data_IF_800379971682
#
_entry.id   IF_800379971682
#
_cell.length_a   1.000
_cell.length_b   1.000
_cell.length_c   1.000
_cell.angle_alpha   90.00
_cell.angle_beta   90.00
_cell.angle_gamma   90.00
#
_symmetry.space_group_name_H-M   'P 1'
#
loop_
_entity.id
_entity.type
_entity.pdbx_description
1 polymer ?
#
# COMPACT_ATOMS: atom_id res chain seq x y z
N UNK A 1 -66.02 40.83 -19.16
CA UNK A 1 -67.25 41.94 -18.95
C UNK A 1 -66.20 41.65 -17.35
N UNK A 2 -65.69 42.91 -16.93
CA UNK A 2 -65.43 43.64 -15.82
C UNK A 2 -65.88 42.81 -14.15
N UNK A 3 -65.35 42.75 -12.98
CA UNK A 3 -65.77 43.64 -12.07
C UNK A 3 -64.81 42.88 -10.50
N UNK A 4 -64.25 43.89 -10.16
CA UNK A 4 -64.17 44.01 -8.61
C UNK A 4 -63.92 42.76 -7.61
N UNK A 5 -63.26 42.83 -6.53
CA UNK A 5 -62.53 44.00 -5.76
C UNK A 5 -62.06 43.05 -4.45
N UNK A 6 -60.89 43.20 -4.10
CA UNK A 6 -60.18 42.64 -2.95
C UNK A 6 -58.70 43.02 -2.42
N UNK A 7 -58.73 44.30 -2.17
CA UNK A 7 -57.27 45.09 -1.50
C UNK A 7 -57.31 44.08 0.20
N UNK A 8 -56.63 43.45 0.44
CA UNK A 8 -56.57 43.44 2.23
C UNK A 8 -54.89 43.89 2.27
N UNK A 9 -54.77 44.79 3.05
CA UNK A 9 -53.37 45.82 3.30
C UNK A 9 -52.95 44.30 4.64
N UNK A 10 -51.83 44.03 5.56
CA UNK A 10 -51.48 44.69 6.42
C UNK A 10 -49.86 44.15 6.52
N UNK A 11 -49.05 44.92 7.12
CA UNK A 11 -47.92 45.33 7.68
C UNK A 11 -46.24 44.55 7.35
N UNK A 12 -45.31 45.19 7.37
CA UNK A 12 -43.91 44.69 7.21
C UNK A 12 -43.67 43.85 8.79
N UNK A 13 -42.57 42.87 8.36
CA UNK A 13 -41.54 43.14 9.54
C UNK A 13 -39.78 43.30 8.62
N UNK A 14 -39.39 44.03 8.67
CA UNK A 14 -38.26 44.05 8.28
C UNK A 14 -37.10 43.32 9.48
N UNK A 15 -36.85 42.31 8.58
CA UNK A 15 -35.92 41.17 9.72
C UNK A 15 -34.54 41.39 8.53
N UNK A 16 -33.62 42.46 8.82
CA UNK A 16 -32.72 42.06 8.86
C UNK A 16 -31.73 41.30 9.26
N UNK A 17 -31.27 39.73 8.34
CA UNK A 17 -30.63 38.70 8.64
C UNK A 17 -29.39 39.02 7.36
N UNK A 18 -28.58 38.92 8.36
CA UNK A 18 -27.27 39.07 7.16
C UNK A 18 -26.86 37.61 6.78
N UNK A 19 -26.40 38.20 5.24
CA UNK A 19 -26.57 36.96 4.40
C UNK A 19 -25.47 35.98 4.83
N UNK A 20 -25.63 35.15 5.06
CA UNK A 20 -25.09 33.87 4.97
C UNK A 20 -24.13 33.37 3.72
N UNK A 21 -22.96 33.85 3.86
CA UNK A 21 -22.62 34.01 2.55
C UNK A 21 -22.25 32.44 2.49
N UNK A 22 -22.75 31.48 1.55
CA UNK A 22 -22.68 29.93 1.03
C UNK A 22 -21.38 30.12 0.71
N UNK A 23 -20.30 29.13 0.88
CA UNK A 23 -18.81 29.07 0.99
C UNK A 23 -18.77 27.88 -0.32
N UNK A 24 -18.82 27.87 -1.50
CA UNK A 24 -19.47 26.79 -2.39
C UNK A 24 -18.38 26.36 -3.31
N UNK A 25 -17.59 26.29 -2.19
CA UNK A 25 -16.05 25.24 -2.31
C UNK A 25 -16.68 23.72 -1.71
N UNK A 26 -17.00 23.03 -2.79
CA UNK A 26 -17.21 21.88 -2.96
C UNK A 26 -15.77 21.05 -3.59
N UNK A 27 -15.12 20.45 -2.48
CA UNK A 27 -14.02 20.03 -2.67
C UNK A 27 -13.97 19.12 -3.44
N UNK A 28 -13.97 19.58 -4.98
CA UNK A 28 -14.15 17.92 -5.58
C UNK A 28 -13.40 16.57 -5.70
N UNK A 29 -13.69 15.78 -5.32
CA UNK A 29 -12.90 14.33 -4.16
C UNK A 29 -12.31 13.83 -5.87
N UNK A 30 -10.97 14.25 -5.50
CA UNK A 30 -9.88 13.25 -6.68
C UNK A 30 -9.86 11.77 -6.21
N UNK A 31 -10.75 11.23 -6.96
CA UNK A 31 -11.03 9.76 -7.42
C UNK A 31 -9.65 8.86 -8.32
N UNK A 32 -8.66 9.50 -8.29
CA UNK A 32 -7.52 9.48 -8.89
C UNK A 32 -6.43 9.13 -8.50
N UNK A 33 -4.94 9.35 -8.36
CA UNK A 33 -3.62 9.30 -8.31
C UNK A 33 -3.16 9.52 -9.53
N UNK A 34 -2.29 10.75 -9.48
CA UNK A 34 -1.31 11.26 -10.53
C UNK A 34 0.29 11.03 -9.80
N UNK A 35 1.32 11.15 -10.73
CA UNK A 35 2.67 11.42 -10.82
C UNK A 35 2.89 12.22 -9.64
N UNK A 36 2.06 13.70 -9.59
CA UNK A 36 2.16 14.48 -8.33
C UNK A 36 1.97 14.02 -7.24
N UNK A 37 1.14 13.28 -7.14
CA UNK A 37 0.93 12.48 -5.82
C UNK A 37 2.08 11.28 -4.91
N UNK A 38 3.19 10.96 -6.15
CA UNK A 38 4.64 10.46 -5.94
C UNK A 38 5.53 11.45 -5.85
N UNK A 39 5.33 12.84 -5.50
CA UNK A 39 6.60 13.37 -5.86
C UNK A 39 6.11 14.29 -4.29
N UNK A 40 7.57 15.06 -3.69
CA UNK A 40 7.27 16.01 -2.86
C UNK A 40 7.11 17.17 -3.23
N UNK A 41 7.54 17.52 -4.47
CA UNK A 41 7.42 19.24 -4.98
C UNK A 41 6.36 18.72 -6.68
N UNK A 42 5.79 19.52 -7.35
CA UNK A 42 5.29 19.48 -8.27
C UNK A 42 6.77 20.15 -9.49
N UNK A 43 7.59 19.26 -9.21
CA UNK A 43 9.05 19.78 -10.05
C UNK A 43 9.73 20.76 -9.81
N UNK A 44 9.49 21.44 -8.83
CA UNK A 44 10.32 22.54 -8.37
C UNK A 44 11.46 21.94 -7.15
N UNK A 45 12.74 22.80 -6.99
CA UNK A 45 13.49 22.11 -6.15
C UNK A 45 13.32 22.45 -4.56
N UNK A 46 13.38 21.41 -3.58
CA UNK A 46 12.67 22.06 -2.54
C UNK A 46 13.77 23.41 -1.83
N UNK A 47 12.73 24.32 -2.27
CA UNK A 47 13.17 25.50 -1.30
C UNK A 47 13.09 25.48 0.18
N UNK A 48 14.70 25.72 0.99
CA UNK A 48 14.29 26.10 1.99
C UNK A 48 14.00 27.29 2.41
N UNK A 49 12.41 27.19 2.82
CA UNK A 49 11.95 27.99 3.64
C UNK A 49 10.02 27.80 3.11
N UNK A 50 9.23 27.37 4.06
CA UNK A 50 7.97 27.72 4.45
C UNK A 50 6.76 27.69 3.60
N UNK A 51 7.11 28.03 2.41
CA UNK A 51 6.48 28.29 1.19
C UNK A 51 5.08 27.31 1.04
N UNK A 52 3.96 27.78 0.86
CA UNK A 52 2.70 26.88 0.82
C UNK A 52 3.27 25.95 -1.09
N UNK A 53 3.65 24.90 -1.34
CA UNK A 53 3.37 25.03 -2.93
C UNK A 53 1.88 24.36 -2.89
N UNK A 54 1.63 25.12 -4.27
CA UNK A 54 0.26 24.93 -4.67
C UNK A 54 -0.71 23.82 -3.82
N UNK A 55 -1.86 23.86 -3.54
CA UNK A 55 -2.24 22.85 -3.24
C UNK A 55 -2.27 21.33 -2.59
N UNK A 56 -0.72 20.87 -1.67
CA UNK A 56 -1.07 19.99 -0.79
C UNK A 56 -0.05 19.71 0.15
N UNK A 57 -0.38 19.48 0.95
CA UNK A 57 0.40 19.34 2.58
C UNK A 57 1.37 18.63 2.49
N UNK A 58 2.71 19.35 2.90
CA UNK A 58 3.96 18.26 3.14
C UNK A 58 4.11 18.51 4.75
N UNK A 59 4.65 17.20 4.90
CA UNK A 59 4.94 17.14 6.71
C UNK A 59 6.47 16.85 6.58
N UNK A 60 7.30 17.07 6.91
CA UNK A 60 9.03 16.58 6.80
C UNK A 60 9.01 15.36 8.15
N UNK A 61 9.51 14.17 7.50
CA UNK A 61 9.82 13.60 8.84
C UNK A 61 11.47 13.31 9.04
N UNK A 62 12.30 13.95 9.96
CA UNK A 62 13.71 13.73 9.96
C UNK A 62 14.11 13.07 11.74
N UNK A 63 14.49 11.62 11.45
CA UNK A 63 14.70 11.03 12.65
C UNK A 63 15.57 11.80 13.58
N UNK A 64 16.37 12.73 12.98
CA UNK A 64 17.60 14.00 13.79
C UNK A 64 17.33 15.55 14.51
N UNK A 65 15.60 15.09 13.99
CA UNK A 65 14.67 16.22 14.36
C UNK A 65 14.78 17.64 13.56
N UNK A 66 15.60 17.88 12.42
CA UNK A 66 15.60 19.12 11.71
C UNK A 66 14.42 19.33 10.53
N UNK A 67 13.47 17.90 10.63
CA UNK A 67 12.03 18.18 10.13
C UNK A 67 10.93 18.25 11.03
N UNK A 68 9.56 18.06 10.73
CA UNK A 68 8.83 18.95 11.26
C UNK A 68 8.29 17.41 12.51
N UNK A 69 8.65 16.19 12.14
CA UNK A 69 8.62 15.01 13.10
C UNK A 69 9.45 14.56 12.81
N UNK A 70 9.95 13.37 14.02
CA UNK A 70 11.01 12.34 14.28
C UNK A 70 10.58 11.37 13.89
N UNK A 71 9.38 10.96 13.48
CA UNK A 71 8.63 9.65 13.34
C UNK A 71 7.73 9.52 12.34
N UNK A 72 7.60 8.32 11.82
CA UNK A 72 6.85 8.04 10.45
C UNK A 72 4.80 8.26 10.68
N UNK A 73 5.14 7.31 11.74
CA UNK A 73 3.71 6.93 12.29
C UNK A 73 3.49 8.66 12.81
N UNK A 74 4.30 9.48 13.61
CA UNK A 74 3.89 10.48 14.35
C UNK A 74 3.29 11.81 13.18
N UNK A 75 3.86 11.67 11.94
CA UNK A 75 3.45 12.44 10.60
C UNK A 75 2.02 11.72 10.21
N UNK A 76 1.74 10.70 10.42
CA UNK A 76 0.17 9.86 9.84
C UNK A 76 -0.52 10.46 11.07
N UNK A 77 -0.42 10.26 12.14
CA UNK A 77 -0.86 11.37 13.56
C UNK A 77 -1.82 12.36 13.30
N UNK A 78 -0.73 13.46 12.54
CA UNK A 78 -0.81 14.90 12.23
C UNK A 78 -1.74 15.05 11.11
N UNK A 79 -2.43 13.59 10.29
CA UNK A 79 -2.76 14.15 9.22
C UNK A 79 -4.51 13.80 9.71
N UNK A 80 -5.21 15.02 9.50
CA UNK A 80 -6.69 14.28 10.37
C UNK A 80 -7.95 13.84 10.14
N UNK A 81 -8.66 12.81 10.44
CA UNK A 81 -9.58 11.74 10.14
C UNK A 81 -10.72 12.49 9.18
N UNK A 82 -10.75 11.41 8.09
CA UNK A 82 -11.84 11.78 6.82
C UNK A 82 -11.07 12.51 6.20
N UNK A 83 -9.87 12.71 5.81
CA UNK A 83 -9.25 13.72 4.71
C UNK A 83 -9.33 13.42 3.43
N UNK A 84 -9.66 14.60 3.01
CA UNK A 84 -9.99 14.40 1.30
C UNK A 84 -8.93 15.30 0.52
N UNK A 85 -7.83 15.53 0.88
CA UNK A 85 -6.47 15.95 0.54
C UNK A 85 -5.39 15.60 -0.05
N UNK A 86 -4.28 15.43 -0.73
CA UNK A 86 -3.43 14.64 -0.53
C UNK A 86 -2.32 15.18 0.89
N UNK A 87 -2.07 14.42 1.25
CA UNK A 87 -1.04 14.65 2.17
C UNK A 87 0.24 14.10 1.85
N UNK A 88 1.16 14.54 1.76
CA UNK A 88 2.48 14.25 1.68
C UNK A 88 3.77 14.03 2.70
N UNK A 89 4.03 12.88 3.10
CA UNK A 89 4.77 12.76 4.40
C UNK A 89 6.14 12.58 3.33
N UNK A 90 7.18 13.45 3.70
CA UNK A 90 8.72 12.91 3.11
C UNK A 90 9.34 12.84 3.95
N UNK A 91 9.85 11.50 3.97
CA UNK A 91 10.42 10.96 4.67
C UNK A 91 12.18 11.30 4.63
N UNK A 92 13.12 11.76 4.90
CA UNK A 92 14.57 11.82 4.62
C UNK A 92 15.04 10.76 5.27
N UNK A 93 16.31 10.55 4.39
CA UNK A 93 17.21 9.27 4.57
C UNK A 93 17.75 9.23 6.34
N UNK A 94 17.44 7.43 6.80
CA UNK A 94 17.37 6.99 7.82
C UNK A 94 16.82 5.47 8.19
N UNK A 95 16.61 4.66 9.36
CA UNK A 95 16.77 3.64 9.26
C UNK A 95 15.66 4.05 10.82
N UNK A 96 14.07 3.84 10.23
CA UNK A 96 12.57 4.18 11.46
C UNK A 96 12.77 2.91 11.60
N UNK A 97 12.84 2.67 12.66
CA UNK A 97 12.65 1.33 13.97
C UNK A 97 11.35 1.67 14.50
N UNK A 98 10.43 1.51 13.47
CA UNK A 98 9.03 1.76 13.91
C UNK A 98 8.18 1.19 13.43
N UNK A 99 7.15 0.47 13.51
CA UNK A 99 5.95 0.08 12.72
C UNK A 99 4.30 1.33 12.87
N UNK A 100 4.69 1.35 11.35
CA UNK A 100 3.69 2.36 10.87
C UNK A 100 2.42 1.89 10.71
N UNK A 101 1.28 2.51 11.02
CA UNK A 101 -0.38 2.11 10.82
C UNK A 101 -0.65 3.44 9.94
N UNK A 102 -1.12 3.04 8.90
CA UNK A 102 -1.71 4.14 7.79
C UNK A 102 -3.69 3.71 7.91
N UNK A 103 -4.32 4.34 8.94
CA UNK A 103 -5.85 4.10 9.17
C UNK A 103 -6.95 4.36 8.30
N UNK A 104 -7.86 3.60 8.07
CA UNK A 104 -8.66 3.44 7.29
C UNK A 104 -9.31 5.09 6.95
N UNK A 105 -9.50 5.31 8.17
CA UNK A 105 -10.05 6.78 8.52
C UNK A 105 -9.24 8.33 7.56
N UNK A 106 -7.88 7.82 7.27
CA UNK A 106 -6.90 8.73 7.21
C UNK A 106 -6.66 8.48 5.66
N UNK A 107 -7.63 8.32 4.49
CA UNK A 107 -7.02 8.39 2.58
C UNK A 107 -5.88 9.53 2.11
N UNK A 108 -5.56 8.82 1.29
CA UNK A 108 -4.86 10.38 0.24
C UNK A 108 -3.94 10.36 1.17
N UNK A 109 -3.37 9.18 1.95
CA UNK A 109 -1.54 9.66 2.51
C UNK A 109 -0.67 9.52 1.66
N UNK A 110 0.38 10.12 1.05
CA UNK A 110 2.06 9.54 0.02
C UNK A 110 2.96 9.31 0.95
N UNK A 111 3.76 8.06 0.77
CA UNK A 111 4.88 8.30 1.65
C UNK A 111 6.08 8.68 0.91
N UNK A 112 7.48 9.37 0.72
CA UNK A 112 7.68 9.83 -0.23
C UNK A 112 9.03 9.72 0.32
N UNK A 113 10.20 8.90 -0.12
CA UNK A 113 11.46 8.84 -0.13
C UNK A 113 12.26 9.75 -1.22
N UNK A 114 13.37 8.96 -1.35
CA UNK A 114 14.53 9.28 -2.98
C UNK A 114 13.96 7.52 -3.50
N UNK A 115 13.47 7.96 -5.04
CA UNK A 115 13.27 7.09 -5.79
C UNK A 115 14.59 6.49 -6.56
N UNK A 116 15.44 7.49 -6.26
CA UNK A 116 16.58 6.91 -7.08
C UNK A 116 17.37 5.65 -6.23
N UNK A 117 17.21 5.90 -4.66
CA UNK A 117 18.33 5.74 -3.33
C UNK A 117 17.18 5.06 -2.37
N UNK A 118 15.90 4.41 -2.71
CA UNK A 118 15.00 3.77 -2.26
C UNK A 118 15.92 2.50 -0.61
N UNK A 119 16.73 2.54 -0.81
CA UNK A 119 17.72 1.76 0.77
C UNK A 119 18.30 3.33 1.77
N UNK A 120 17.87 4.56 0.92
CA UNK A 120 18.29 5.37 2.35
C UNK A 120 17.46 5.47 3.16
N UNK A 121 16.21 5.35 2.76
CA UNK A 121 14.82 5.36 3.90
C UNK A 121 14.37 4.45 4.04
N UNK A 122 14.49 3.93 4.84
CA UNK A 122 14.23 1.82 5.63
C UNK A 122 13.21 2.32 6.77
N UNK A 123 12.52 1.82 6.87
CA UNK A 123 10.89 1.70 7.88
C UNK A 123 11.23 0.20 8.24
N UNK A 124 11.94 -0.47 9.62
CA UNK A 124 12.29 -1.70 9.71
C UNK A 124 11.42 -2.24 10.96
N UNK A 125 11.11 -3.50 11.68
CA UNK A 125 10.69 -4.24 12.12
C UNK A 125 10.69 -5.50 12.07
N UNK A 126 10.48 -6.30 13.35
CA UNK A 126 10.90 -8.00 13.18
C UNK A 126 10.22 -8.78 14.46
N UNK A 127 9.12 -8.42 13.74
CA UNK A 127 7.62 -9.56 14.33
C UNK A 127 7.49 -10.68 13.36
N UNK A 128 7.36 -11.90 14.57
CA UNK A 128 6.53 -12.70 13.60
C UNK A 128 5.01 -13.80 14.05
N UNK A 129 4.35 -13.90 13.71
CA UNK A 129 3.05 -14.69 14.00
C UNK A 129 3.28 -15.19 15.03
N UNK A 130 4.25 -15.88 15.35
CA UNK A 130 3.99 -17.08 17.12
C UNK A 130 4.35 -15.49 17.85
N UNK A 131 5.31 -14.78 17.92
CA UNK A 131 5.30 -13.75 18.82
C UNK A 131 4.12 -13.11 19.97
N UNK A 132 4.42 -13.34 20.49
CA UNK A 132 3.35 -13.14 22.05
C UNK A 132 3.29 -11.35 22.13
N UNK A 133 1.87 -11.30 21.99
CA UNK A 133 1.63 -9.91 23.16
C UNK A 133 0.78 -9.75 24.04
N UNK A 134 0.43 -8.37 24.58
CA UNK A 134 -0.78 -9.04 26.00
C UNK A 134 -2.05 -9.60 25.86
N UNK A 135 -2.52 -9.28 24.61
CA UNK A 135 -3.17 -10.21 23.94
C UNK A 135 -3.38 -11.69 23.57
N UNK A 136 -2.45 -12.49 23.52
CA UNK A 136 -2.12 -13.46 22.68
C UNK A 136 -1.06 -13.75 21.66
N UNK A 137 -0.89 -14.81 20.79
CA UNK A 137 0.15 -14.20 19.61
C UNK A 137 -0.24 -13.22 18.75
N UNK A 138 0.72 -13.31 18.07
CA UNK A 138 0.11 -11.86 17.02
C UNK A 138 -0.53 -12.65 15.80
N UNK A 139 -0.19 -13.27 15.57
CA UNK A 139 -0.51 -14.08 13.69
C UNK A 139 -0.16 -12.80 12.96
N UNK A 140 -0.40 -13.51 12.18
CA UNK A 140 0.43 -12.87 10.44
C UNK A 140 0.38 -11.03 10.54
N UNK A 141 -1.23 -10.81 10.23
CA UNK A 141 -1.62 -9.47 10.18
C UNK A 141 -0.74 -8.35 10.91
N UNK A 142 -0.56 -8.81 12.28
CA UNK A 142 0.05 -7.70 13.09
C UNK A 142 1.45 -8.37 13.42
N UNK A 143 1.90 -8.73 12.38
CA UNK A 143 3.37 -8.69 12.14
C UNK A 143 4.24 -7.46 11.02
N UNK A 144 3.25 -6.89 10.44
CA UNK A 144 3.28 -6.02 9.54
C UNK A 144 3.80 -4.86 10.14
N UNK A 145 5.03 -4.21 9.43
CA UNK A 145 6.34 -3.33 9.46
C UNK A 145 5.35 -1.95 9.33
N UNK A 146 4.89 -1.87 7.84
CA UNK A 146 3.63 -0.77 7.73
C UNK A 146 2.33 -1.61 7.42
N UNK A 147 1.20 -0.99 7.82
CA UNK A 147 -0.12 -1.12 7.35
C UNK A 147 -0.82 -0.52 6.53
N UNK A 148 -1.42 -0.70 5.77
CA UNK A 148 -2.19 0.39 5.18
C UNK A 148 -3.73 -0.07 4.49
N UNK A 149 -4.42 0.46 5.40
CA UNK A 149 -5.81 0.21 5.40
C UNK A 149 -6.93 1.02 4.52
N UNK A 150 -5.97 2.50 4.05
CA UNK A 150 -6.00 3.76 4.16
C UNK A 150 -6.30 3.74 2.59
N UNK A 151 -7.13 4.22 1.48
CA UNK A 151 -7.94 4.25 0.53
C UNK A 151 -6.48 5.58 -0.40
N UNK A 152 -6.68 5.14 -1.34
CA UNK A 152 -5.57 6.25 -2.35
C UNK A 152 -4.54 6.17 -1.73
N UNK A 153 -3.65 5.20 -0.88
CA UNK A 153 -2.25 5.27 -0.40
C UNK A 153 -1.06 5.62 -1.94
N UNK A 154 -0.33 6.27 -1.60
CA UNK A 154 0.88 6.16 -2.42
C UNK A 154 2.17 5.60 -1.63
N UNK A 155 3.37 5.24 -1.96
CA UNK A 155 4.48 5.04 -1.46
C UNK A 155 5.27 5.22 -2.78
N UNK A 156 6.54 5.89 -2.26
CA UNK A 156 7.60 6.04 -3.25
C UNK A 156 9.12 6.15 -3.20
N UNK A 157 10.33 5.31 -3.54
CA UNK A 157 11.60 5.80 -2.93
C UNK A 157 11.61 4.94 -1.62
N UNK A 158 11.31 4.76 -1.13
CA UNK A 158 11.51 3.46 0.38
C UNK A 158 11.82 2.31 0.92
N UNK A 159 12.09 1.84 1.37
CA UNK A 159 12.08 0.18 1.64
C UNK A 159 11.06 0.47 2.83
N UNK A 160 10.38 -0.79 2.96
CA UNK A 160 10.29 -1.75 4.31
C UNK A 160 10.51 -2.94 3.95
N UNK A 161 10.87 -3.13 5.34
CA UNK A 161 11.37 -4.64 5.65
C UNK A 161 10.89 -5.19 6.99
N UNK A 162 10.84 -6.39 7.24
CA UNK A 162 10.34 -7.37 8.34
C UNK A 162 12.11 -8.31 8.07
N UNK A 163 12.93 -8.19 9.31
CA UNK A 163 13.63 -8.77 9.18
C UNK A 163 14.13 -10.10 10.32
N UNK A 164 12.76 -10.99 10.08
CA UNK A 164 12.87 -11.87 10.50
C UNK A 164 13.27 -12.97 9.35
N UNK A 165 14.06 -14.20 9.22
CA UNK A 165 14.42 -14.91 8.73
C UNK A 165 13.65 -16.53 8.71
N UNK A 166 12.58 -16.28 8.31
CA UNK A 166 11.48 -17.98 8.36
C UNK A 166 12.66 -19.32 7.81
N UNK A 167 12.81 -20.19 8.98
CA UNK A 167 13.02 -21.09 9.09
C UNK A 167 12.30 -22.72 7.83
N UNK A 168 12.76 -23.06 7.10
CA UNK A 168 11.82 -24.10 5.92
C UNK A 168 11.19 -24.86 7.27
N UNK A 169 9.77 -24.94 6.78
CA UNK A 169 9.14 -26.02 7.81
C UNK A 169 8.59 -25.48 9.39
N UNK A 170 9.29 -24.01 9.37
CA UNK A 170 9.25 -23.46 10.60
C UNK A 170 7.59 -23.12 11.14
N UNK A 171 7.33 -23.61 12.44
CA UNK A 171 5.32 -23.03 12.42
C UNK A 171 5.89 -21.30 12.94
N UNK A 172 4.87 -20.45 12.59
CA UNK A 172 4.42 -19.43 13.09
C UNK A 172 5.49 -18.00 12.59
N UNK A 173 6.32 -18.66 11.96
CA UNK A 173 7.41 -17.36 11.24
C UNK A 173 7.24 -16.53 10.40
N UNK A 174 5.72 -16.65 9.69
CA UNK A 174 5.13 -15.27 8.85
C UNK A 174 5.57 -14.34 9.25
N UNK A 175 6.05 -13.29 9.01
CA UNK A 175 6.50 -12.14 9.32
C UNK A 175 6.42 -11.04 8.03
N UNK A 176 5.73 -10.20 8.12
CA UNK A 176 5.42 -9.04 7.43
C UNK A 176 6.21 -7.76 7.06
N UNK A 177 6.32 -7.32 5.83
CA UNK A 177 6.97 -5.94 5.51
C UNK A 177 6.32 -5.14 5.55
N UNK A 178 4.98 -5.47 4.49
CA UNK A 178 3.85 -4.90 4.27
C UNK A 178 2.72 -5.21 4.19
N UNK A 179 1.48 -4.87 4.43
CA UNK A 179 0.29 -5.46 4.83
C UNK A 179 -0.41 -4.51 3.83
N UNK A 180 -1.77 -4.53 2.83
CA UNK A 180 -2.44 -3.82 2.33
C UNK A 180 -3.64 -3.78 2.43
N UNK A 181 -4.71 -3.17 3.14
CA UNK A 181 -5.91 -3.58 2.63
C UNK A 181 -7.22 -2.25 2.62
N UNK A 182 -6.39 -1.20 2.25
CA UNK A 182 -6.99 0.00 1.42
C UNK A 182 -7.02 -0.28 0.02
N UNK A 183 -8.52 0.18 -0.75
CA UNK A 183 -9.00 0.60 -2.23
C UNK A 183 -7.55 1.53 -2.71
N UNK A 184 -6.94 1.10 -3.95
CA UNK A 184 -6.68 1.97 -4.79
C UNK A 184 -4.97 2.52 -4.45
N UNK A 185 -4.47 1.61 -4.11
CA UNK A 185 -2.46 2.06 -3.59
C UNK A 185 -2.00 2.06 -4.41
N UNK A 186 -0.98 3.00 -4.49
CA UNK A 186 0.20 2.73 -5.72
C UNK A 186 1.31 2.82 -4.73
N UNK A 187 2.58 2.02 -5.23
CA UNK A 187 3.62 2.14 -4.53
C UNK A 187 4.69 1.73 -6.25
N UNK A 188 5.46 3.25 -6.22
CA UNK A 188 6.62 3.39 -7.34
C UNK A 188 8.23 3.24 -7.04
N UNK A 189 8.82 2.40 -7.17
CA UNK A 189 10.04 2.47 -7.32
C UNK A 189 10.73 1.96 -4.99
N UNK A 190 9.51 1.54 -4.67
CA UNK A 190 10.01 0.95 -3.47
C UNK A 190 10.10 -0.39 -3.43
N UNK A 191 11.13 -0.49 -2.24
CA UNK A 191 11.64 -1.85 -1.55
C UNK A 191 10.87 -2.70 -0.76
N UNK A 192 10.62 -3.97 -0.93
CA UNK A 192 10.21 -5.03 0.10
C UNK A 192 11.05 -5.80 0.78
N UNK A 193 11.04 -5.67 1.39
CA UNK A 193 12.10 -7.30 2.30
C UNK A 193 12.04 -7.68 3.29
N UNK A 194 11.95 -9.18 2.68
CA UNK A 194 11.14 -9.99 4.28
C UNK A 194 11.66 -11.65 3.42
N UNK A 195 11.19 -12.55 4.86
CA UNK A 195 11.32 -13.87 4.40
C UNK A 195 9.91 -14.97 4.19
N UNK A 196 8.82 -14.91 5.01
CA UNK A 196 7.92 -15.59 4.58
C UNK A 196 7.07 -14.35 5.02
N UNK A 197 5.54 -14.64 3.97
CA UNK A 197 4.60 -13.69 3.93
C UNK A 197 5.12 -11.74 3.82
N UNK A 198 6.57 -11.58 2.92
CA UNK A 198 6.68 -10.67 3.00
C UNK A 198 5.65 -9.08 2.41
N UNK A 199 4.95 -9.35 1.47
CA UNK A 199 4.68 -8.59 1.00
C UNK A 199 2.67 -9.21 1.03
N UNK A 200 2.24 -8.85 2.05
CA UNK A 200 0.71 -9.27 2.55
C UNK A 200 -0.51 -8.55 1.59
N UNK A 201 -0.60 -8.60 0.24
CA UNK A 201 -1.60 -7.50 -0.25
C UNK A 201 -2.80 -7.98 -0.31
N UNK A 202 -3.57 -8.22 0.43
CA UNK A 202 -4.63 -8.29 1.10
C UNK A 202 -5.91 -8.63 0.52
N UNK A 203 -6.59 -7.25 0.09
CA UNK A 203 -7.94 -6.18 -0.26
C UNK A 203 -7.51 -5.28 -1.12
N UNK A 204 -8.10 -5.15 -1.97
CA UNK A 204 -8.08 -3.70 -2.77
C UNK A 204 -7.75 -3.75 -4.57
N UNK A 205 -7.04 -2.76 -4.81
CA UNK A 205 -6.79 -3.02 -6.30
C UNK A 205 -5.29 -2.08 -6.37
N UNK A 206 -4.32 -2.67 -6.48
CA UNK A 206 -2.52 -1.98 -6.30
C UNK A 206 -2.35 -2.33 -7.60
N UNK A 207 -1.18 -1.03 -7.66
CA UNK A 207 -0.38 -0.96 -8.59
C UNK A 207 1.19 -0.52 -8.09
N UNK A 208 1.87 -1.58 -8.55
CA UNK A 208 3.48 -1.57 -8.59
C UNK A 208 4.22 -1.78 -9.41
N UNK A 209 4.66 -0.58 -9.30
CA UNK A 209 5.70 -0.27 -10.13
C UNK A 209 7.15 0.25 -10.36
N UNK A 210 8.27 -0.85 -10.94
CA UNK A 210 9.77 -0.58 -10.77
C UNK A 210 10.13 -0.98 -9.63
N UNK A 211 9.04 -1.82 -8.46
CA UNK A 211 9.63 -2.12 -7.36
C UNK A 211 10.42 -3.28 -7.12
N UNK A 212 11.06 -3.33 -5.92
CA UNK A 212 11.75 -4.43 -5.67
C UNK A 212 11.23 -5.35 -4.80
N UNK A 213 11.20 -6.51 -4.55
CA UNK A 213 10.25 -7.45 -4.15
C UNK A 213 10.88 -8.54 -3.58
N UNK A 214 11.53 -9.04 -1.96
CA UNK A 214 12.10 -9.82 -1.78
C UNK A 214 11.46 -10.78 -0.21
N UNK A 215 11.76 -12.46 -0.71
CA UNK A 215 11.14 -12.85 -0.03
C UNK A 215 11.70 -14.52 -0.34
N UNK A 216 11.01 -15.30 0.36
CA UNK A 216 11.16 -17.13 0.27
C UNK A 216 10.12 -17.66 0.27
N UNK A 217 9.24 -17.76 1.21
CA UNK A 217 8.27 -18.49 1.00
C UNK A 217 6.73 -17.60 1.17
N UNK A 218 5.68 -18.14 -0.25
CA UNK A 218 4.53 -17.39 -0.32
C UNK A 218 4.84 -15.66 -0.18
N UNK A 219 5.95 -15.00 -0.61
CA UNK A 219 6.25 -13.67 -0.07
C UNK A 219 5.86 -12.66 -0.64
N UNK A 220 4.41 -13.12 -1.46
CA UNK A 220 3.46 -12.44 -2.13
C UNK A 220 2.74 -13.04 -1.99
N UNK A 221 1.50 -12.39 -0.84
CA UNK A 221 0.40 -13.55 -0.60
C UNK A 221 -0.80 -12.60 -0.52
N UNK A 222 -2.15 -13.02 -0.41
CA UNK A 222 -3.44 -12.05 -0.53
C UNK A 222 -4.21 -12.25 -1.17
N UNK A 223 -5.75 -12.05 -1.26
CA UNK A 223 -6.48 -11.52 -2.63
C UNK A 223 -6.92 -10.42 -3.07
N UNK A 224 -5.53 -9.94 -3.68
CA UNK A 224 -5.66 -8.12 -4.26
C UNK A 224 -6.14 -8.69 -5.66
N UNK A 225 -6.79 -7.55 -5.82
CA UNK A 225 -6.30 -7.09 -7.72
C UNK A 225 -5.34 -6.37 -8.01
N UNK A 226 -3.88 -6.92 -8.39
CA UNK A 226 -2.89 -6.09 -8.61
C UNK A 226 -2.16 -6.44 -9.91
N UNK A 227 -1.41 -5.37 -9.97
CA UNK A 227 -0.25 -5.18 -11.27
C UNK A 227 1.03 -4.80 -10.45
N UNK A 228 1.69 -5.59 -10.66
CA UNK A 228 3.05 -5.82 -10.57
C UNK A 228 3.60 -5.56 -12.37
N UNK A 229 4.56 -4.29 -12.32
CA UNK A 229 5.17 -4.12 -13.68
C UNK A 229 6.47 -3.98 -13.33
N UNK A 230 7.31 -4.11 -14.56
CA UNK A 230 8.61 -3.58 -14.07
C UNK A 230 9.43 -3.94 -13.06
N UNK A 231 9.01 -4.75 -12.17
CA UNK A 231 9.38 -5.15 -11.06
C UNK A 231 10.63 -6.28 -10.99
N UNK A 232 11.36 -6.10 -9.71
CA UNK A 232 11.88 -6.86 -9.67
C UNK A 232 12.16 -7.92 -8.69
N UNK A 233 11.68 -9.07 -8.90
CA UNK A 233 10.98 -10.31 -7.85
C UNK A 233 12.28 -10.98 -7.26
N UNK A 234 13.13 -10.96 -6.22
CA UNK A 234 14.23 -11.69 -6.17
C UNK A 234 13.86 -12.94 -5.10
N UNK A 235 13.92 -14.05 -5.21
CA UNK A 235 13.91 -15.15 -4.09
C UNK A 235 14.94 -15.03 -3.40
N UNK A 236 15.31 -15.50 -2.04
CA UNK A 236 16.08 -15.36 -1.28
C UNK A 236 16.28 -17.27 -0.84
N UNK A 237 15.13 -18.21 -0.89
CA UNK A 237 15.30 -19.32 -0.79
C UNK A 237 14.47 -19.89 -1.08
N UNK A 238 14.50 -21.87 -1.17
CA UNK A 238 13.64 -22.12 -1.38
C UNK A 238 11.81 -21.84 -0.76
N UNK A 239 10.38 -22.14 -1.68
CA UNK A 239 9.69 -21.75 -1.10
C UNK A 239 8.76 -21.05 -2.28
N UNK A 240 8.09 -20.44 -2.25
CA UNK A 240 7.25 -19.85 -3.02
C UNK A 240 6.85 -18.42 -3.40
N UNK A 241 7.01 -17.73 -5.06
CA UNK A 241 6.86 -16.12 -5.18
C UNK A 241 5.58 -15.92 -4.24
N UNK A 242 4.23 -16.36 -5.08
CA UNK A 242 3.20 -15.91 -5.06
C UNK A 242 1.93 -17.09 -4.15
N UNK A 243 1.12 -16.33 -3.19
CA UNK A 243 0.49 -17.30 -2.55
C UNK A 243 -0.90 -16.60 -2.40
N UNK A 244 -2.02 -16.66 -3.92
CA UNK A 244 -2.56 -15.84 -3.79
C UNK A 244 -4.14 -16.65 -3.35
N UNK A 245 -4.92 -15.97 -3.12
CA UNK A 245 -5.96 -16.67 -1.94
C UNK A 245 -7.67 -16.05 -2.33
N UNK A 246 -7.74 -16.38 -3.60
CA UNK A 246 -9.32 -16.30 -4.28
C UNK A 246 -9.80 -17.56 -3.75
N UNK A 247 -10.57 -17.51 -3.54
CA UNK A 247 -11.42 -18.57 -3.33
C UNK A 247 -12.89 -18.40 -3.58
N UNK A 248 -13.56 -18.16 -4.57
CA UNK A 248 -14.50 -17.83 -5.69
C UNK A 248 -14.38 -17.71 -7.36
N UNK A 249 -15.20 -18.18 -8.16
CA UNK A 249 -15.18 -17.93 -9.78
C UNK A 249 -15.21 -16.45 -9.48
N UNK A 250 -16.60 -16.05 -8.56
CA UNK A 250 -16.87 -14.63 -8.62
C UNK A 250 -16.10 -13.53 -8.51
N UNK A 251 -14.89 -13.49 -7.63
CA UNK A 251 -14.21 -12.65 -7.64
C UNK A 251 -13.07 -12.11 -8.31
N UNK A 252 -13.37 -11.06 -8.51
CA UNK A 252 -12.30 -10.26 -9.42
C UNK A 252 -10.98 -10.09 -8.87
N UNK A 253 -10.63 -10.83 -8.68
CA UNK A 253 -9.03 -10.69 -7.67
C UNK A 253 -8.07 -11.67 -8.64
N UNK A 254 -6.98 -11.09 -8.31
CA UNK A 254 -5.73 -11.64 -8.43
C UNK A 254 -4.48 -11.09 -8.68
N UNK A 255 -3.00 -11.56 -9.12
CA UNK A 255 -1.60 -11.02 -9.43
C UNK A 255 -1.62 -11.16 -11.02
N UNK A 256 -1.27 -10.10 -11.37
CA UNK A 256 -0.52 -9.68 -12.78
C UNK A 256 0.81 -9.29 -12.78
N UNK A 257 1.95 -10.27 -12.91
CA UNK A 257 3.65 -9.57 -13.12
C UNK A 257 3.31 -9.22 -14.64
N UNK A 258 3.78 -8.39 -14.88
CA UNK A 258 4.41 -7.94 -16.35
C UNK A 258 5.37 -7.07 -16.43
N UNK A 259 6.54 -7.61 -17.61
CA UNK A 259 7.87 -6.83 -17.68
C UNK A 259 8.43 -7.14 -16.65
N UNK A 260 7.88 -8.24 -15.81
CA UNK A 260 8.85 -8.00 -14.20
C UNK A 260 10.33 -9.06 -14.60
N UNK A 261 10.96 -8.96 -14.05
CA UNK A 261 12.65 -9.32 -14.04
C UNK A 261 12.65 -11.51 -12.36
N UNK A 262 12.45 -12.25 -12.92
CA UNK A 262 12.08 -13.12 -11.60
C UNK A 262 14.16 -13.63 -11.57
N UNK A 263 13.59 -13.29 -10.57
CA UNK A 263 15.93 -13.52 -10.39
C UNK A 263 15.84 -14.25 -8.86
N UNK A 264 16.96 -14.18 -8.18
CA UNK A 264 17.42 -15.04 -6.74
C UNK A 264 18.32 -16.05 -6.66
N UNK A 265 18.05 -16.60 -5.03
CA UNK A 265 18.72 -17.70 -4.85
C UNK A 265 17.60 -19.18 -5.01
N UNK A 266 18.27 -19.96 -4.60
CA UNK A 266 17.38 -21.30 -4.57
C UNK A 266 16.94 -21.99 -5.66
N UNK A 267 15.18 -23.03 -5.22
CA UNK A 267 14.80 -23.76 -6.34
C UNK A 267 13.63 -23.03 -5.44
N UNK A 268 12.17 -22.16 -6.17
CA UNK A 268 11.01 -21.72 -5.66
C UNK A 268 10.59 -21.99 -6.72
N UNK A 269 9.09 -22.22 -6.47
CA UNK A 269 8.05 -21.65 -7.20
C UNK A 269 7.75 -20.59 -7.92
N UNK A 270 7.10 -20.15 -9.15
CA UNK A 270 6.38 -19.21 -9.43
C UNK A 270 4.87 -18.36 -8.22
N UNK A 271 4.32 -20.09 -7.95
CA UNK A 271 3.53 -19.71 -6.76
C UNK A 271 2.61 -21.07 -6.59
N UNK A 272 1.87 -21.42 -5.44
CA UNK A 272 1.06 -22.01 -5.19
C UNK A 272 -0.60 -21.61 -4.48
N UNK A 273 -1.46 -22.40 -5.16
CA UNK A 273 -3.00 -22.05 -4.86
C UNK A 273 -3.26 -22.19 -3.04
N UNK A 274 -2.88 -20.94 -3.03
CA UNK A 274 -3.78 -20.55 -1.00
C UNK A 274 -5.30 -20.84 -0.93
N UNK A 275 -5.89 -20.18 -2.02
CA UNK A 275 -7.43 -20.51 -2.56
C UNK A 275 -7.51 -21.32 -4.13
N UNK A 276 -8.63 -21.54 -3.49
CA UNK A 276 -9.14 -22.68 -4.47
C UNK A 276 -9.22 -22.14 -5.73
N UNK A 277 -9.64 -21.00 -6.09
CA UNK A 277 -9.85 -19.89 -7.53
C UNK A 277 -8.31 -19.46 -7.90
N UNK A 278 -7.24 -19.41 -6.93
CA UNK A 278 -5.98 -18.75 -7.09
C UNK A 278 -5.71 -18.42 -8.54
N UNK A 279 -5.42 -17.12 -8.76
CA UNK A 279 -5.14 -16.55 -9.68
C UNK A 279 -3.88 -15.48 -10.20
N UNK A 280 -2.94 -15.99 -10.51
CA UNK A 280 -1.56 -16.11 -10.65
C UNK A 280 -1.18 -15.59 -12.56
N UNK A 281 -1.01 -14.20 -12.94
CA UNK A 281 -0.07 -14.40 -14.30
C UNK A 281 1.25 -14.02 -14.17
N UNK A 282 2.00 -14.81 -15.42
CA UNK A 282 3.44 -14.14 -15.45
C UNK A 282 3.39 -13.60 -17.06
N UNK A 283 3.55 -12.63 -17.21
CA UNK A 283 3.54 -11.76 -18.61
C UNK A 283 4.97 -11.25 -19.24
N UNK A 284 5.34 -11.36 -20.19
CA UNK A 284 6.62 -11.12 -20.50
C UNK A 284 7.81 -10.94 -19.72
N UNK A 285 7.72 -11.74 -18.90
CA UNK A 285 8.76 -11.70 -17.41
C UNK A 285 9.78 -12.20 -18.10
N UNK A 286 11.16 -12.06 -17.67
CA UNK A 286 12.18 -12.40 -17.78
C UNK A 286 12.39 -13.47 -16.40
N UNK A 287 12.74 -14.85 -16.46
CA UNK A 287 12.49 -15.85 -15.63
C UNK A 287 14.03 -16.55 -15.80
N UNK A 288 14.84 -16.40 -14.58
CA UNK A 288 16.01 -17.42 -14.34
C UNK A 288 15.40 -18.30 -14.04
N UNK A 289 16.87 -19.25 -13.92
CA UNK A 289 16.93 -21.30 -13.44
C UNK A 289 16.34 -20.88 -11.78
N UNK A 290 16.14 -20.21 -11.64
CA UNK A 290 15.42 -20.23 -9.86
C UNK A 290 14.04 -20.61 -9.32
N UNK A 291 13.61 -20.62 -10.65
CA UNK A 291 12.14 -21.91 -10.49
C UNK A 291 12.09 -22.74 -11.44
N UNK A 292 11.81 -23.61 -10.06
CA UNK A 292 12.15 -25.13 -9.91
C UNK A 292 10.72 -25.42 -11.60
N UNK A 293 11.17 -26.70 -12.80
CA UNK A 293 10.16 -27.34 -13.32
C UNK A 293 9.22 -27.54 -13.71
N UNK A 294 8.21 -28.08 -12.28
CA UNK A 294 7.05 -27.87 -12.36
C UNK A 294 6.05 -26.46 -12.39
N UNK A 295 7.19 -25.45 -12.12
CA UNK A 295 6.85 -23.91 -12.09
C UNK A 295 5.57 -23.85 -10.63
N UNK A 296 4.56 -24.95 -10.52
CA UNK A 296 3.28 -24.55 -9.52
C UNK A 296 3.41 -25.46 -8.66
N UNK A 297 2.42 -25.21 -7.41
CA UNK A 297 1.62 -26.25 -6.50
C UNK A 297 0.53 -25.86 -6.35
N UNK A 298 -0.36 -27.27 -6.26
CA UNK A 298 -1.59 -27.10 -5.79
C UNK A 298 -1.97 -26.76 -4.41
N UNK A 299 -0.77 -25.99 -3.65
CA UNK A 299 -1.34 -26.72 -2.01
C UNK A 299 -1.14 -27.97 -1.50
N UNK A 300 -0.68 -28.71 -2.65
CA UNK A 300 -0.82 -30.43 -2.41
C UNK A 300 -1.99 -30.93 -2.03
N UNK A 301 -3.25 -30.20 -2.84
CA UNK A 301 -5.12 -30.62 -2.93
C UNK A 301 -4.97 -31.44 -4.17
N UNK A 302 -4.81 -32.28 -4.47
CA UNK A 302 -5.31 -32.84 -5.68
C UNK A 302 -6.10 -32.42 -6.43
N UNK A 303 -7.38 -32.21 -5.68
CA UNK A 303 -9.19 -31.49 -6.74
C UNK A 303 -8.73 -30.64 -7.26
N UNK A 304 -7.46 -29.93 -6.60
CA UNK A 304 -7.23 -28.63 -7.74
C UNK A 304 -6.50 -28.40 -8.78
N UNK A 305 -5.88 -30.05 -8.86
CA UNK A 305 -5.41 -29.73 -10.68
C UNK A 305 -6.69 -29.94 -11.62
N UNK A 306 -6.81 -29.17 -12.22
CA UNK A 306 -7.43 -29.27 -13.54
C UNK A 306 -6.60 -28.85 -14.66
N UNK A 307 -6.28 -30.34 -15.03
CA UNK A 307 -5.61 -30.40 -16.41
C UNK A 307 -6.87 -29.93 -17.43
N UNK A 308 -6.33 -28.83 -18.15
CA UNK A 308 -7.10 -27.92 -19.15
C UNK A 308 -7.76 -29.33 -20.23
N UNK A 309 -8.53 -29.61 -20.72
CA UNK A 309 -9.13 -30.75 -21.67
C UNK A 309 -8.91 -29.87 -22.93
#
# INVERSE_FOLDING_TARGET
MSCCLGVMFVAFLVGLGEGRRWDSRKVERKIFITWNDLRASDGGILRENGGRNNGSKIIVVDQNGKGDVRTIQGAVDLVPPYNYERVKILILPGIYREKVHIPASKPYISLIGDEDMPSKTVISWHDKASDRAADGVLGTTRTATLQVFADYFCATGITVENTVVARPGGEGMQAVAVNINGDRAVFYKCRFLGSQDTLLDDIGVHYFYQCYIQGMVDFICGNARSLYQGCVINSVGPGAIAAQHRNSPSENTGYSFVDCRITGLGKTLLGRAWGEFSRVVFAKCDISDVILPSGWSDWNILSRQKIPE
#
